data_IF_147127060110
#
_entry.id   IF_147127060110
#
_cell.length_a   1.000
_cell.length_b   1.000
_cell.length_c   1.000
_cell.angle_alpha   90.00
_cell.angle_beta   90.00
_cell.angle_gamma   90.00
#
_symmetry.space_group_name_H-M   'P 1'
#
loop_
_entity.id
_entity.type
_entity.pdbx_description
1 polymer ?
#
# COMPACT_ATOMS: atom_id res chain seq x y z
N UNK A 1 11.25 -39.76 -0.35
CA UNK A 1 9.83 -38.89 -0.31
C UNK A 1 10.57 -37.37 0.79
N UNK A 2 11.01 -36.82 0.23
CA UNK A 2 11.13 -35.27 0.59
C UNK A 2 10.15 -33.98 1.24
N UNK A 3 9.78 -34.18 1.75
CA UNK A 3 8.41 -33.53 2.51
C UNK A 3 9.54 -31.89 2.54
N UNK A 4 9.26 -31.30 1.24
CA UNK A 4 9.99 -29.79 1.54
C UNK A 4 8.42 -29.06 2.48
N UNK A 5 8.94 -29.19 3.78
CA UNK A 5 8.07 -27.88 4.44
C UNK A 5 8.63 -26.81 4.30
N UNK A 6 8.22 -26.03 3.53
CA UNK A 6 8.63 -24.49 3.82
C UNK A 6 8.62 -24.03 4.80
N UNK A 7 10.09 -23.18 4.95
CA UNK A 7 10.05 -22.59 6.41
C UNK A 7 9.04 -21.57 6.09
N UNK A 8 8.12 -21.20 7.26
CA UNK A 8 7.48 -20.48 7.66
C UNK A 8 7.78 -19.21 7.68
N UNK A 9 9.07 -19.04 7.70
CA UNK A 9 9.41 -17.55 8.34
C UNK A 9 9.93 -16.95 6.44
N UNK A 10 10.31 -18.12 5.70
CA UNK A 10 10.40 -17.67 4.39
C UNK A 10 9.00 -17.02 4.04
N UNK A 11 8.12 -17.72 4.10
CA UNK A 11 6.82 -17.37 3.79
C UNK A 11 6.27 -16.41 4.16
N UNK A 12 6.26 -15.76 5.57
CA UNK A 12 6.13 -15.07 5.99
C UNK A 12 6.80 -13.09 5.40
N UNK A 13 8.01 -13.58 4.95
CA UNK A 13 9.06 -12.71 4.81
C UNK A 13 8.33 -12.22 2.93
N UNK A 14 8.40 -13.58 2.36
CA UNK A 14 7.77 -13.11 0.41
C UNK A 14 6.18 -12.51 0.70
N UNK A 15 5.11 -12.71 1.92
CA UNK A 15 4.21 -12.14 1.82
C UNK A 15 3.83 -10.93 2.27
N UNK A 16 5.07 -10.13 3.76
CA UNK A 16 5.12 -9.04 3.68
C UNK A 16 6.11 -7.96 2.54
N UNK A 17 6.79 -8.64 2.05
CA UNK A 17 7.69 -8.04 0.48
C UNK A 17 6.20 -7.89 -0.49
N UNK A 18 5.81 -8.70 -0.77
CA UNK A 18 4.81 -8.27 -1.93
C UNK A 18 3.64 -7.29 -1.36
N UNK A 19 3.25 -7.18 -0.31
CA UNK A 19 1.70 -5.97 0.27
C UNK A 19 2.15 -4.84 -0.10
N UNK A 20 3.76 -4.50 0.20
CA UNK A 20 4.01 -2.72 -0.06
C UNK A 20 3.87 -2.88 -2.00
N UNK A 21 4.45 -3.44 -2.68
CA UNK A 21 4.36 -3.48 -4.18
C UNK A 21 2.84 -3.58 -4.87
N UNK A 22 2.02 -4.44 -3.96
CA UNK A 22 0.23 -4.06 -4.29
C UNK A 22 0.03 -3.11 -3.63
N UNK A 23 0.02 -2.54 -3.01
CA UNK A 23 -0.45 -1.15 -2.36
C UNK A 23 0.29 -0.37 -3.46
N UNK A 24 1.34 -0.16 -3.69
CA UNK A 24 2.58 0.78 -4.36
C UNK A 24 1.56 0.92 -5.52
N UNK A 25 0.94 -0.40 -6.58
CA UNK A 25 0.37 -0.21 -7.47
C UNK A 25 -0.75 0.11 -7.83
N UNK A 26 -1.42 -0.05 -6.39
CA UNK A 26 -2.72 0.47 -6.43
C UNK A 26 -3.00 1.93 -5.98
N UNK A 27 -1.90 2.73 -5.32
CA UNK A 27 -1.86 4.04 -5.19
C UNK A 27 -1.30 4.91 -6.48
N UNK A 28 -0.38 4.02 -7.75
CA UNK A 28 -0.22 5.05 -8.53
C UNK A 28 -1.39 4.48 -9.25
N UNK A 29 -1.69 3.53 -9.73
CA UNK A 29 -3.40 3.83 -10.52
C UNK A 29 -4.39 4.50 -9.70
N UNK A 30 -4.03 5.10 -8.79
CA UNK A 30 -5.26 5.97 -8.42
C UNK A 30 -4.80 7.13 -8.45
N UNK A 31 -3.74 7.72 -8.64
CA UNK A 31 -2.76 9.10 -9.22
C UNK A 31 -3.06 9.20 -10.52
N UNK A 32 -2.99 8.03 -10.87
CA UNK A 32 -3.30 8.43 -12.75
C UNK A 32 -4.59 8.35 -13.02
N UNK A 33 -5.65 7.65 -12.33
CA UNK A 33 -7.24 8.10 -11.88
C UNK A 33 -7.61 9.65 -11.74
N UNK A 34 -6.94 10.14 -11.06
CA UNK A 34 -6.74 11.61 -10.40
C UNK A 34 -5.96 12.98 -11.18
N UNK A 35 -5.34 12.23 -12.27
CA UNK A 35 -4.69 12.88 -13.32
C UNK A 35 -5.69 13.17 -14.69
N UNK A 36 -6.42 12.06 -14.30
CA UNK A 36 -7.61 12.47 -15.67
C UNK A 36 -7.70 11.42 -16.57
N UNK A 37 -6.49 9.89 -16.14
CA UNK A 37 -6.52 8.84 -16.84
C UNK A 37 -7.20 7.72 -16.72
N UNK A 38 -8.20 7.74 -17.81
CA UNK A 38 -9.22 6.86 -17.36
C UNK A 38 -8.47 5.70 -17.92
N UNK A 39 -9.26 4.31 -17.33
CA UNK A 39 -8.35 2.78 -17.04
C UNK A 39 -9.47 1.79 -17.71
N UNK A 40 -8.89 1.01 -18.92
CA UNK A 40 -10.70 0.65 -19.37
C UNK A 40 -10.29 -1.21 -18.60
N UNK A 41 -11.47 -1.48 -18.30
CA UNK A 41 -11.00 -2.70 -17.98
C UNK A 41 -12.30 -3.88 -18.56
N UNK A 42 -12.68 -3.99 -19.57
CA UNK A 42 -13.04 -4.91 -20.59
C UNK A 42 -14.59 -3.44 -20.87
N UNK A 43 -15.76 -4.24 -20.56
CA UNK A 43 -16.96 -3.30 -20.48
C UNK A 43 -17.19 -2.03 -19.72
N UNK A 44 -16.14 -1.79 -18.83
CA UNK A 44 -16.43 -0.63 -17.78
C UNK A 44 -15.19 -0.26 -17.76
N UNK A 45 -15.19 1.26 -17.98
CA UNK A 45 -14.42 2.07 -17.41
C UNK A 45 -14.03 2.80 -16.24
N UNK A 46 -12.55 2.75 -15.68
CA UNK A 46 -12.38 3.66 -14.24
C UNK A 46 -11.89 4.67 -14.62
N UNK A 47 -12.29 5.78 -14.08
CA UNK A 47 -12.38 7.38 -14.65
C UNK A 47 -12.41 7.74 -13.08
N UNK A 48 -11.96 9.07 -12.58
CA UNK A 48 -12.14 10.21 -11.80
C UNK A 48 -11.72 11.49 -11.93
N UNK A 49 -12.57 12.11 -11.21
CA UNK A 49 -12.07 13.85 -11.71
C UNK A 49 -11.09 13.77 -11.29
N UNK A 50 -10.51 15.36 -11.98
CA UNK A 50 -9.23 15.28 -11.68
C UNK A 50 -9.28 16.29 -10.58
N UNK A 51 -8.28 15.76 -9.76
CA UNK A 51 -8.07 15.98 -8.36
C UNK A 51 -6.24 16.35 -8.19
N UNK A 52 -5.50 17.42 -8.36
CA UNK A 52 -4.13 17.27 -8.34
C UNK A 52 -3.08 16.80 -6.97
N UNK A 53 -4.17 17.79 -6.14
CA UNK A 53 -3.50 17.09 -4.77
C UNK A 53 -3.57 16.15 -3.92
N UNK A 54 -4.72 15.00 -4.55
CA UNK A 54 -4.99 13.81 -4.42
C UNK A 54 -3.92 12.69 -5.24
N UNK A 55 -4.02 12.98 -6.56
CA UNK A 55 -2.97 12.52 -7.22
C UNK A 55 -1.43 12.77 -6.92
N UNK A 56 -0.83 13.76 -6.25
CA UNK A 56 0.33 14.16 -5.39
C UNK A 56 0.67 13.31 -4.39
N UNK A 57 -0.26 13.14 -3.64
CA UNK A 57 -0.35 12.36 -2.47
C UNK A 57 -0.12 10.88 -2.30
N UNK A 58 -0.99 10.26 -3.38
CA UNK A 58 -1.19 9.30 -3.82
C UNK A 58 0.53 8.64 -4.72
N UNK A 59 0.85 9.49 -5.68
CA UNK A 59 2.35 9.25 -5.91
C UNK A 59 3.23 9.28 -4.86
N UNK A 60 3.08 10.05 -3.58
CA UNK A 60 3.96 9.85 -2.73
C UNK A 60 4.14 8.53 -1.73
N UNK A 61 2.80 8.10 -1.50
CA UNK A 61 2.54 6.91 -1.19
C UNK A 61 2.98 5.41 -1.81
N UNK A 62 2.82 5.39 -3.17
CA UNK A 62 3.36 4.73 -3.93
C UNK A 62 4.70 4.31 -4.04
N UNK A 63 5.63 6.25 -3.93
CA UNK A 63 7.02 6.18 -3.77
C UNK A 63 7.03 5.02 -2.65
N UNK A 64 6.75 5.59 -1.47
CA UNK A 64 7.53 5.39 -0.53
C UNK A 64 7.12 3.91 0.06
N UNK A 65 5.92 2.89 -0.58
CA UNK A 65 5.35 1.89 -0.31
C UNK A 65 6.46 0.85 -1.41
N UNK A 66 6.53 1.52 -2.76
CA UNK A 66 7.74 0.91 -3.43
C UNK A 66 9.54 1.36 -3.10
N UNK A 67 9.65 1.54 -2.33
CA UNK A 67 10.87 1.72 -1.35
C UNK A 67 10.73 0.77 -0.31
N UNK A 68 9.95 0.84 0.31
CA UNK A 68 9.58 -0.31 1.39
C UNK A 68 9.66 -1.84 1.03
N UNK A 69 9.14 -2.14 -0.34
CA UNK A 69 9.01 -3.13 -1.54
C UNK A 69 10.69 -3.94 -2.07
N UNK A 70 11.36 -2.21 -2.19
CA UNK A 70 13.04 -2.42 -2.61
C UNK A 70 13.47 -3.33 -1.42
N UNK A 71 13.42 -2.41 -0.11
CA UNK A 71 14.38 -3.13 0.70
C UNK A 71 14.01 -4.29 1.35
N UNK A 72 12.82 -4.69 1.40
CA UNK A 72 12.92 -6.33 1.26
C UNK A 72 13.68 -7.16 0.22
N UNK A 73 13.25 -6.76 -0.63
CA UNK A 73 13.94 -7.63 -2.18
C UNK A 73 15.52 -7.61 -2.10
N UNK A 74 15.81 -6.06 -1.38
CA UNK A 74 17.48 -6.14 -1.35
C UNK A 74 18.04 -6.52 -0.21
N UNK A 75 16.89 -7.29 0.39
CA UNK A 75 17.58 -8.14 1.87
C UNK A 75 17.93 -6.85 2.80
N UNK A 76 17.75 -5.49 2.73
CA UNK A 76 18.39 -4.02 3.40
C UNK A 76 17.75 -4.59 5.07
N UNK A 77 19.23 -4.37 6.34
CA UNK A 77 19.31 -5.10 7.63
C UNK A 77 17.80 -4.29 8.39
N UNK A 78 17.24 -2.86 7.53
CA UNK A 78 16.43 -2.15 8.41
C UNK A 78 15.08 -2.46 7.08
N UNK A 79 15.12 -3.09 6.46
CA UNK A 79 13.71 -3.48 6.03
C UNK A 79 12.77 -3.96 6.55
N UNK A 80 12.29 -3.94 8.11
CA UNK A 80 11.28 -4.23 8.25
C UNK A 80 10.32 -2.55 8.87
N UNK A 81 11.70 -1.88 9.16
CA UNK A 81 11.20 -0.51 9.28
C UNK A 81 11.31 0.06 8.15
N UNK A 82 11.71 0.42 7.02
CA UNK A 82 11.25 0.27 6.08
C UNK A 82 9.79 0.38 5.86
N UNK A 83 9.50 -1.15 5.18
CA UNK A 83 7.72 -1.52 5.35
C UNK A 83 7.09 -0.46 6.23
N UNK A 84 7.09 -0.74 7.93
CA UNK A 84 6.49 -0.41 8.60
C UNK A 84 6.01 1.37 8.45
N UNK A 85 7.57 2.02 7.80
CA UNK A 85 7.45 3.58 8.12
C UNK A 85 6.55 3.88 6.39
N UNK A 86 6.77 2.99 5.39
CA UNK A 86 5.61 2.94 3.85
C UNK A 86 4.25 3.39 4.36
N UNK A 87 4.35 2.19 5.28
CA UNK A 87 2.86 1.70 5.72
C UNK A 87 1.79 3.15 6.32
N UNK A 88 3.27 3.63 7.41
CA UNK A 88 2.24 4.34 8.18
C UNK A 88 2.40 5.65 7.52
N UNK A 89 2.93 5.98 7.01
CA UNK A 89 2.95 7.49 5.49
C UNK A 89 2.11 7.16 4.82
N UNK A 90 1.27 5.74 4.02
CA UNK A 90 0.62 5.51 2.90
C UNK A 90 -0.87 5.76 4.08
N UNK A 91 -1.14 5.24 5.19
CA UNK A 91 -1.51 5.15 6.11
C UNK A 91 -2.69 7.01 6.24
N UNK A 92 -1.47 7.55 6.67
CA UNK A 92 -1.56 8.80 6.86
C UNK A 92 -1.80 9.90 5.42
N UNK A 93 -1.98 9.48 4.40
CA UNK A 93 -2.17 9.92 3.15
C UNK A 93 -3.58 9.62 2.83
N UNK A 94 -4.12 8.23 3.33
CA UNK A 94 -5.58 7.69 3.38
C UNK A 94 -6.26 8.35 4.01
N UNK A 95 -6.04 8.81 5.49
CA UNK A 95 -6.75 9.06 6.31
C UNK A 95 -6.87 11.15 5.67
N UNK A 96 -5.78 11.73 5.41
CA UNK A 96 -5.62 12.85 4.79
C UNK A 96 -6.74 13.09 3.73
N UNK A 97 -6.94 11.99 2.51
CA UNK A 97 -7.91 12.00 1.55
C UNK A 97 -9.20 11.96 2.20
N UNK A 98 -9.82 10.83 2.98
CA UNK A 98 -10.70 10.76 3.95
C UNK A 98 -11.58 12.04 4.53
N UNK A 99 -10.66 12.25 5.06
CA UNK A 99 -10.78 13.68 6.04
C UNK A 99 -11.26 14.93 4.69
N UNK A 100 -10.59 14.84 3.73
CA UNK A 100 -10.60 15.99 2.62
C UNK A 100 -11.99 15.57 2.19
N UNK A 101 -12.57 14.30 1.54
CA UNK A 101 -13.76 14.52 1.36
C UNK A 101 -14.69 14.25 2.27
N UNK A 102 -15.22 14.04 4.06
CA UNK A 102 -15.76 14.71 4.64
C UNK A 102 -15.85 15.42 4.63
N UNK A 103 -14.90 16.85 4.86
CA UNK A 103 -15.00 18.65 4.98
C UNK A 103 -15.40 18.55 3.63
N UNK A 104 -15.70 18.17 2.68
CA UNK A 104 -16.31 18.56 1.20
C UNK A 104 -15.21 19.22 0.32
N UNK A 105 -13.97 18.86 0.84
CA UNK A 105 -12.79 19.73 -0.09
C UNK A 105 -12.65 18.57 -1.48
N UNK A 106 -13.45 18.33 -1.81
CA UNK A 106 -13.25 17.72 -3.18
C UNK A 106 -14.44 16.43 -3.91
N UNK A 107 -14.52 16.54 -5.23
CA UNK A 107 -15.82 15.57 -5.58
C UNK A 107 -15.68 14.22 -4.87
N UNK A 108 -16.70 13.55 -4.39
CA UNK A 108 -16.99 12.62 -3.92
C UNK A 108 -17.84 11.69 -4.96
N UNK A 109 -17.17 10.66 -5.40
CA UNK A 109 -17.23 9.38 -6.06
C UNK A 109 -17.57 8.15 -5.38
N UNK A 110 -18.42 7.46 -5.20
CA UNK A 110 -18.94 6.04 -4.49
C UNK A 110 -17.41 4.96 -5.26
N UNK A 111 -16.92 4.99 -6.14
CA UNK A 111 -15.78 4.63 -6.70
C UNK A 111 -14.63 5.08 -5.82
N UNK A 112 -14.33 6.42 -5.57
CA UNK A 112 -13.51 7.30 -4.72
C UNK A 112 -13.21 6.70 -3.27
N UNK A 113 -14.57 7.22 -2.95
CA UNK A 113 -15.15 6.49 -1.21
C UNK A 113 -15.02 5.34 -1.51
N UNK A 114 -15.32 4.41 -1.55
CA UNK A 114 -15.08 2.68 -1.85
C UNK A 114 -13.34 2.33 -1.90
N UNK A 115 -12.54 3.10 -2.01
CA UNK A 115 -11.09 2.92 -2.24
C UNK A 115 -10.58 3.48 -1.31
N UNK A 116 -10.85 4.73 -0.81
CA UNK A 116 -10.69 5.44 0.50
C UNK A 116 -10.82 4.15 1.60
N UNK A 117 -11.84 3.54 1.65
CA UNK A 117 -12.41 2.48 2.91
C UNK A 117 -11.27 1.47 2.48
N UNK A 118 -11.71 0.81 1.19
CA UNK A 118 -10.64 -0.51 1.41
C UNK A 118 -9.15 -0.36 1.66
N UNK A 119 -8.55 0.72 1.35
CA UNK A 119 -7.13 0.77 1.57
C UNK A 119 -6.99 1.44 3.05
N UNK A 120 -8.07 2.05 3.88
CA UNK A 120 -7.81 2.25 4.70
C UNK A 120 -8.15 0.80 5.63
N UNK A 121 -8.79 -0.10 5.82
CA UNK A 121 -8.84 -1.08 6.79
C UNK A 121 -7.81 -1.88 6.20
N UNK A 122 -7.44 -2.29 5.42
CA UNK A 122 -6.13 -3.46 4.24
C UNK A 122 -4.51 -2.62 5.15
N UNK A 123 -4.52 -1.28 5.26
CA UNK A 123 -3.08 -0.44 5.65
C UNK A 123 -3.45 -0.73 7.32
N UNK A 124 -4.46 -0.64 8.02
CA UNK A 124 -4.39 -0.83 9.31
C UNK A 124 -3.80 -2.21 9.59
N UNK A 125 -4.74 -3.22 8.80
CA UNK A 125 -4.18 -5.11 9.26
C UNK A 125 -2.95 -4.88 8.57
N UNK A 126 -2.17 -4.55 7.73
CA UNK A 126 -0.93 -5.08 7.53
C UNK A 126 -0.08 -4.45 8.73
N UNK A 127 -0.56 -2.67 9.21
CA UNK A 127 0.33 -2.53 10.14
C UNK A 127 -0.04 -3.00 11.50
N UNK A 128 -0.95 -3.70 11.78
CA UNK A 128 -0.99 -4.48 12.62
C UNK A 128 -0.55 -5.84 12.75
N UNK A 129 -0.45 -6.19 10.98
CA UNK A 129 0.63 -7.56 11.07
C UNK A 129 2.33 -7.58 11.15
N UNK A 130 2.61 -5.80 11.43
CA UNK A 130 4.05 -5.79 11.00
C UNK A 130 3.93 -5.52 12.19
N UNK A 131 3.37 -5.44 13.29
CA UNK A 131 3.74 -5.20 14.93
C UNK A 131 3.71 -6.52 15.93
N UNK A 132 3.16 -7.33 14.84
CA UNK A 132 3.34 -9.28 15.61
C UNK A 132 4.60 -9.65 15.48
N UNK A 133 4.92 -10.13 17.28
CA UNK A 133 6.31 -11.17 17.34
C UNK A 133 6.48 -11.36 16.27
N UNK A 134 6.07 -12.58 15.29
CA UNK A 134 6.47 -13.50 14.29
C UNK A 134 7.04 -12.44 13.15
N UNK A 135 5.95 -11.84 12.65
CA UNK A 135 6.35 -10.28 11.35
C UNK A 135 7.48 -10.32 12.33
N UNK A 136 8.45 -9.37 13.28
CA UNK A 136 9.23 -8.99 13.44
C UNK A 136 10.40 -10.09 13.56
N UNK A 137 10.12 -11.32 14.00
CA UNK A 137 11.36 -12.17 13.86
C UNK A 137 11.66 -12.47 12.68
N UNK A 138 11.03 -12.55 11.68
CA UNK A 138 11.23 -12.93 10.29
C UNK A 138 12.18 -12.05 9.97
N UNK A 139 11.79 -11.10 10.15
CA UNK A 139 13.34 -9.55 9.83
C UNK A 139 14.44 -10.03 10.27
N UNK A 140 14.28 -10.03 11.94
CA UNK A 140 15.73 -10.73 11.92
C UNK A 140 16.43 -11.67 12.01
N UNK A 141 16.18 -12.64 11.13
CA UNK A 141 16.99 -14.16 10.96
C UNK A 141 18.17 -13.63 10.18
N UNK A 142 17.71 -12.83 9.31
CA UNK A 142 19.05 -12.04 8.73
C UNK A 142 20.07 -11.05 8.64
N UNK A 143 20.38 -11.12 9.37
CA UNK A 143 20.86 -9.81 10.13
C UNK A 143 22.18 -10.45 11.21
#
# INVERSE_FOLDING_TARGET
MIESTGDPGSAMKIAVGILPAVYAVTFFCGALLHLGVQIPLGAAVLAEPTILPAAIVESLCGLALSFGAWAVLARWNRAWTAVFAAHAFALGGVLLGVTALALGAGPSTDLNTTYHRVMLVGLVAVLALLLTPAARAAFRREA
#
